data_IF_800469586964
#
_entry.id   IF_800469586964
#
_cell.length_a   1.000
_cell.length_b   1.000
_cell.length_c   1.000
_cell.angle_alpha   90.00
_cell.angle_beta   90.00
_cell.angle_gamma   90.00
#
_symmetry.space_group_name_H-M   'P 1'
#
loop_
_entity.id
_entity.type
_entity.pdbx_description
1 polymer ?
#
# COMPACT_ATOMS: atom_id res chain seq x y z
N UNK A 1 3.83 34.22 -9.59
CA UNK A 1 3.84 32.80 -8.46
C UNK A 1 4.92 32.00 -7.98
N UNK A 2 5.50 30.97 -9.38
CA UNK A 2 7.04 30.19 -9.22
C UNK A 2 8.22 30.98 -9.31
N UNK A 3 8.15 32.14 -9.27
CA UNK A 3 9.47 32.77 -9.41
C UNK A 3 9.51 33.23 -7.35
N UNK A 4 8.48 33.66 -7.27
CA UNK A 4 8.50 33.76 -5.79
C UNK A 4 9.53 32.53 -4.81
N UNK A 5 8.95 31.40 -5.00
CA UNK A 5 8.89 29.59 -4.99
C UNK A 5 10.75 29.48 -4.96
N UNK A 6 10.93 30.19 -6.54
CA UNK A 6 12.64 30.22 -6.71
C UNK A 6 13.39 30.70 -5.93
N UNK A 7 13.07 31.70 -5.19
CA UNK A 7 13.84 32.70 -4.82
C UNK A 7 14.19 32.52 -3.39
N UNK A 8 12.97 31.96 -2.59
CA UNK A 8 13.03 31.19 -1.24
C UNK A 8 13.66 29.66 -0.84
N UNK A 9 13.54 28.70 -1.81
CA UNK A 9 13.93 27.51 -1.65
C UNK A 9 14.95 27.11 -3.13
N UNK A 10 15.81 27.83 -3.51
CA UNK A 10 17.37 28.01 -4.96
C UNK A 10 17.43 26.26 -4.85
N UNK A 11 18.12 25.87 -3.69
CA UNK A 11 18.83 24.50 -3.36
C UNK A 11 17.34 23.38 -3.46
N UNK A 12 16.23 23.13 -3.14
CA UNK A 12 14.92 22.90 -3.52
C UNK A 12 14.78 22.40 -4.80
N UNK A 13 14.93 23.86 -5.52
CA UNK A 13 14.87 23.34 -7.23
C UNK A 13 16.02 22.69 -7.84
N UNK A 14 17.18 22.81 -7.62
CA UNK A 14 18.57 22.55 -8.51
C UNK A 14 18.81 21.17 -7.53
N UNK A 15 18.21 20.48 -6.80
CA UNK A 15 17.70 19.45 -6.22
C UNK A 15 16.79 18.75 -6.83
N UNK A 16 15.67 19.10 -7.31
CA UNK A 16 14.46 18.41 -7.82
C UNK A 16 15.19 18.78 -9.48
N UNK A 17 15.86 19.29 -9.54
CA UNK A 17 16.43 19.34 -11.30
C UNK A 17 17.91 18.03 -11.29
N UNK A 18 18.43 17.74 -10.40
CA UNK A 18 19.44 16.97 -10.02
C UNK A 18 19.21 15.70 -10.31
N UNK A 19 17.70 15.57 -9.91
CA UNK A 19 17.26 14.27 -9.32
C UNK A 19 17.38 13.51 -10.90
N UNK A 20 17.60 11.96 -10.99
CA UNK A 20 17.53 11.04 -12.06
C UNK A 20 16.55 10.84 -12.41
N UNK A 21 15.66 10.80 -13.80
CA UNK A 21 14.62 10.66 -14.11
C UNK A 21 14.34 9.09 -14.39
N UNK A 22 13.16 8.69 -13.33
CA UNK A 22 13.25 7.23 -13.18
C UNK A 22 12.76 6.56 -14.53
N UNK A 23 12.83 5.47 -15.28
CA UNK A 23 12.64 5.00 -15.74
C UNK A 23 11.49 3.37 -15.68
N UNK A 24 10.59 3.66 -16.60
CA UNK A 24 9.71 2.54 -16.30
C UNK A 24 9.60 1.98 -17.74
N UNK A 25 9.59 0.98 -17.77
CA UNK A 25 9.52 0.21 -18.63
C UNK A 25 7.84 -0.39 -19.58
N UNK A 26 7.43 -0.67 -20.39
CA UNK A 26 6.12 -0.74 -21.19
C UNK A 26 5.77 -2.30 -20.83
N UNK A 27 4.33 -2.56 -20.67
CA UNK A 27 4.34 -3.81 -20.19
C UNK A 27 2.61 -4.26 -21.00
N UNK A 28 1.78 -5.04 -20.86
CA UNK A 28 0.75 -5.11 -20.99
C UNK A 28 -0.13 -4.80 -20.50
N UNK A 29 -1.64 -4.04 -20.61
CA UNK A 29 -2.49 -3.37 -19.92
C UNK A 29 -2.38 -3.42 -18.52
N UNK A 30 -2.50 -5.27 -18.49
CA UNK A 30 -2.90 -5.55 -17.18
C UNK A 30 -1.42 -5.61 -15.99
N UNK A 31 -0.06 -6.13 -16.33
CA UNK A 31 0.83 -5.91 -16.02
C UNK A 31 1.43 -4.49 -15.65
N UNK A 32 1.59 -3.49 -16.94
CA UNK A 32 1.61 -2.05 -15.87
C UNK A 32 0.49 -1.65 -15.20
N UNK A 33 -1.17 -1.99 -15.17
CA UNK A 33 -1.74 -1.92 -14.12
C UNK A 33 -1.06 -2.36 -12.08
N UNK A 34 -0.98 -4.32 -12.99
CA UNK A 34 -0.45 -3.96 -11.21
C UNK A 34 1.19 -2.95 -11.11
N UNK A 35 1.74 -2.65 -11.71
CA UNK A 35 3.12 -1.87 -11.50
C UNK A 35 3.06 -0.60 -11.36
N UNK A 36 1.97 -0.23 -11.59
CA UNK A 36 0.86 1.36 -10.76
C UNK A 36 0.33 0.82 -9.60
N UNK A 37 0.01 -0.11 -9.27
CA UNK A 37 -0.27 -0.63 -7.55
C UNK A 37 0.62 -0.54 -6.93
N UNK A 38 1.89 -1.29 -7.43
CA UNK A 38 3.42 -1.22 -6.77
C UNK A 38 4.25 0.08 -6.69
N UNK A 39 3.94 0.93 -7.78
CA UNK A 39 4.60 2.26 -7.38
C UNK A 39 4.05 2.92 -6.63
N UNK A 40 2.29 2.60 -6.56
CA UNK A 40 1.58 3.70 -5.49
C UNK A 40 1.84 2.64 -3.93
N UNK A 41 2.15 1.61 -3.72
CA UNK A 41 2.38 1.15 -2.69
C UNK A 41 3.82 1.31 -2.15
N UNK A 42 4.66 1.33 -3.21
CA UNK A 42 6.08 1.96 -2.56
C UNK A 42 5.92 3.52 -2.02
N UNK A 43 5.21 4.73 -3.05
CA UNK A 43 5.79 5.93 -3.11
C UNK A 43 4.35 6.17 -1.44
N UNK A 44 3.37 4.95 -1.04
CA UNK A 44 2.41 5.26 0.07
C UNK A 44 3.74 5.02 1.56
N UNK A 45 4.00 4.01 1.14
CA UNK A 45 4.99 3.56 2.33
C UNK A 45 6.11 4.26 2.60
N UNK A 46 6.70 4.71 1.84
CA UNK A 46 7.91 5.39 1.69
C UNK A 46 7.35 7.02 2.52
N UNK A 47 6.26 7.32 1.91
CA UNK A 47 6.09 8.91 2.34
C UNK A 47 5.50 8.47 4.31
N UNK A 48 4.39 7.16 4.22
CA UNK A 48 3.96 7.10 5.64
C UNK A 48 5.25 6.63 6.37
N UNK A 49 6.22 6.22 6.56
CA UNK A 49 7.57 6.16 7.15
C UNK A 49 7.91 7.19 7.40
N UNK A 50 7.99 7.86 6.63
CA UNK A 50 8.93 9.48 6.79
C UNK A 50 8.16 10.34 7.43
N UNK A 51 7.06 10.61 7.06
CA UNK A 51 5.93 11.23 7.74
C UNK A 51 5.32 11.03 9.71
N UNK A 52 5.36 9.63 9.66
CA UNK A 52 5.59 9.24 10.87
C UNK A 52 6.79 9.15 12.03
N UNK A 53 7.88 9.05 11.17
CA UNK A 53 9.44 9.60 11.58
C UNK A 53 9.72 11.11 12.10
N UNK A 54 9.20 11.98 11.13
CA UNK A 54 8.75 13.40 11.45
C UNK A 54 7.66 13.43 12.65
N UNK A 55 6.71 13.10 12.79
CA UNK A 55 5.39 13.23 13.84
C UNK A 55 6.24 12.85 15.06
N UNK A 56 7.14 11.64 15.14
CA UNK A 56 7.89 11.47 16.33
C UNK A 56 8.47 12.51 16.39
N UNK A 57 9.34 13.20 16.02
CA UNK A 57 10.28 14.23 16.38
C UNK A 57 9.83 15.45 16.75
N UNK A 58 8.54 15.55 15.93
CA UNK A 58 7.84 17.07 16.32
C UNK A 58 7.40 17.31 17.47
N UNK A 59 7.56 18.00 18.32
CA UNK A 59 6.45 18.72 19.16
C UNK A 59 5.20 18.96 18.55
N UNK A 60 3.85 18.65 19.60
CA UNK A 60 2.60 18.63 19.08
C UNK A 60 1.69 19.90 18.77
N UNK A 61 2.36 20.94 18.61
CA UNK A 61 2.10 21.95 18.23
C UNK A 61 2.04 22.56 16.82
N UNK A 62 2.59 21.71 15.64
CA UNK A 62 2.47 21.83 14.39
C UNK A 62 1.13 20.56 13.46
N UNK A 63 0.26 21.67 13.25
CA UNK A 63 -0.91 20.14 12.43
C UNK A 63 -0.09 20.27 11.46
N UNK A 64 0.53 19.29 11.15
CA UNK A 64 0.98 18.05 9.82
C UNK A 64 -0.82 17.24 9.50
N UNK A 65 -0.23 17.55 8.58
CA UNK A 65 -1.58 16.56 7.57
C UNK A 65 -1.60 15.53 8.02
N UNK A 66 -2.48 14.36 8.68
CA UNK A 66 -2.41 13.21 9.16
C UNK A 66 -1.35 12.07 7.88
N UNK A 67 -0.47 11.30 8.17
CA UNK A 67 0.52 10.87 7.66
C UNK A 67 -0.60 9.81 6.68
N UNK A 68 -1.33 9.21 6.66
CA UNK A 68 -1.96 8.53 5.79
C UNK A 68 -2.49 8.97 4.87
N UNK A 69 -3.23 10.68 5.08
CA UNK A 69 -3.48 11.63 3.84
C UNK A 69 -2.52 12.09 2.56
N UNK A 70 -1.67 12.30 2.99
CA UNK A 70 -0.24 12.25 2.39
C UNK A 70 0.42 10.91 1.78
N UNK A 71 0.18 9.94 2.49
CA UNK A 71 0.48 8.75 2.11
C UNK A 71 -0.56 8.48 0.74
N UNK A 72 -1.50 8.90 0.85
CA UNK A 72 -2.74 8.38 -0.28
C UNK A 72 -2.71 9.38 -1.34
N UNK A 73 -1.92 10.34 -0.86
CA UNK A 73 -1.72 11.56 -2.46
C UNK A 73 -0.50 11.20 -3.09
N UNK A 74 0.45 10.57 -2.39
CA UNK A 74 1.50 10.13 -2.83
C UNK A 74 1.83 9.05 -3.76
N UNK A 75 0.90 7.95 -3.37
CA UNK A 75 0.36 6.72 -3.71
C UNK A 75 -0.36 6.92 -4.69
N UNK A 76 -1.33 7.60 -5.09
CA UNK A 76 -2.04 7.62 -6.17
C UNK A 76 -1.51 8.89 -7.14
N UNK A 77 -0.62 9.50 -6.45
CA UNK A 77 0.25 10.66 -7.99
C UNK A 77 1.38 9.50 -8.46
N UNK A 78 2.22 8.22 -7.63
CA UNK A 78 2.94 7.51 -8.25
C UNK A 78 2.42 6.58 -9.37
N UNK A 79 0.96 5.91 -8.71
CA UNK A 79 0.28 4.74 -9.22
C UNK A 79 -0.12 5.95 -10.93
N UNK A 80 -0.88 6.54 -10.79
CA UNK A 80 -1.18 6.97 -12.17
C UNK A 80 -0.16 7.29 -13.29
N UNK A 81 0.69 7.99 -12.42
CA UNK A 81 2.15 8.39 -13.16
C UNK A 81 2.56 7.00 -14.10
N UNK A 82 2.79 6.02 -12.92
CA UNK A 82 3.16 4.83 -13.57
C UNK A 82 2.25 4.22 -14.50
N UNK A 83 0.79 3.96 -14.42
CA UNK A 83 -0.13 3.72 -15.00
C UNK A 83 0.08 4.20 -16.72
N UNK A 84 -0.09 5.79 -16.34
CA UNK A 84 -0.06 6.83 -17.62
C UNK A 84 1.58 6.30 -18.47
N UNK A 85 2.36 6.43 -18.23
CA UNK A 85 4.07 5.72 -19.05
C UNK A 85 3.93 4.40 -19.36
N UNK A 86 3.65 3.45 -18.42
CA UNK A 86 3.66 2.25 -18.73
C UNK A 86 2.95 1.21 -19.69
N UNK A 87 1.54 2.12 -19.53
CA UNK A 87 0.33 1.24 -20.29
C UNK A 87 -0.56 1.94 -20.67
N UNK A 88 -0.54 3.47 -20.76
CA UNK A 88 -1.19 4.63 -21.15
C UNK A 88 -2.88 4.14 -20.78
N UNK A 89 -3.55 5.11 -21.51
CA UNK A 89 -5.02 4.95 -21.16
C UNK A 89 -5.78 3.95 -20.71
N UNK A 90 -5.96 2.99 -21.10
CA UNK A 90 -6.86 1.88 -21.04
C UNK A 90 -6.08 0.99 -19.36
N UNK A 91 -4.63 1.21 -18.82
CA UNK A 91 -4.34 1.26 -17.87
C UNK A 91 -4.64 2.30 -16.58
N UNK A 92 -4.39 3.29 -16.98
CA UNK A 92 -5.44 4.60 -15.75
C UNK A 92 -6.69 4.24 -15.61
N UNK A 93 -7.48 3.57 -16.69
CA UNK A 93 -9.06 3.26 -16.54
C UNK A 93 -9.06 2.33 -15.85
N UNK A 94 -8.05 1.65 -15.97
CA UNK A 94 -7.91 -0.10 -14.96
C UNK A 94 -8.20 0.47 -13.93
N UNK A 95 -6.56 0.92 -13.88
CA UNK A 95 -6.74 1.65 -12.29
C UNK A 95 -7.62 2.39 -11.37
N UNK A 96 -7.75 3.59 -12.08
CA UNK A 96 -9.23 4.24 -11.64
C UNK A 96 -10.59 3.26 -11.48
N UNK A 97 -10.84 2.59 -12.27
CA UNK A 97 -11.78 1.69 -11.88
C UNK A 97 -11.63 0.74 -10.86
N UNK A 98 -11.02 0.01 -10.80
CA UNK A 98 -10.42 -0.70 -9.48
C UNK A 98 -10.14 0.23 -8.14
N UNK A 99 -9.88 1.50 -8.13
CA UNK A 99 -9.87 2.17 -7.45
C UNK A 99 -11.04 3.06 -6.94
N UNK A 100 -12.21 3.07 -7.67
CA UNK A 100 -13.89 3.26 -7.43
C UNK A 100 -14.42 2.37 -6.96
N UNK A 101 -14.06 0.90 -7.75
CA UNK A 101 -14.50 -0.45 -7.24
C UNK A 101 -14.60 -0.53 -5.34
N UNK A 102 -12.93 -0.06 -4.88
CA UNK A 102 -12.91 -0.34 -3.65
C UNK A 102 -13.30 0.32 -2.43
N UNK A 103 -13.41 2.18 -2.82
CA UNK A 103 -14.09 3.17 -2.62
C UNK A 103 -15.50 2.44 -2.56
N UNK A 104 -15.96 2.10 -3.53
CA UNK A 104 -17.98 1.99 -3.43
C UNK A 104 -18.48 0.80 -2.19
N UNK A 105 -16.97 -0.10 -2.36
CA UNK A 105 -17.14 -1.20 -1.64
C UNK A 105 -17.26 -1.47 -0.10
N UNK A 106 -16.25 -0.23 0.15
CA UNK A 106 -16.00 0.33 1.45
C UNK A 106 -16.80 1.15 1.98
N UNK A 107 -17.60 2.05 1.07
CA UNK A 107 -18.69 2.70 2.10
C UNK A 107 -20.00 2.43 2.11
N UNK A 108 -20.84 0.98 2.57
CA UNK A 108 -21.25 0.19 2.84
C UNK A 108 -20.52 0.19 4.71
N UNK A 109 -19.49 -0.53 4.47
CA UNK A 109 -18.37 -0.96 5.66
C UNK A 109 -18.13 0.46 6.49
N UNK A 110 -17.86 1.72 6.07
CA UNK A 110 -18.07 2.64 6.69
C UNK A 110 -19.12 3.38 7.16
N UNK A 111 -20.24 3.33 6.48
CA UNK A 111 -21.67 3.15 7.06
C UNK A 111 -22.04 2.64 8.05
N UNK A 112 -21.96 1.29 8.46
CA UNK A 112 -22.32 0.26 9.35
C UNK A 112 -21.16 0.73 10.59
N UNK A 113 -19.87 0.93 10.14
CA UNK A 113 -19.06 1.28 11.75
C UNK A 113 -20.16 2.67 12.38
N UNK A 114 -20.29 3.89 11.39
CA UNK A 114 -20.54 5.15 11.93
C UNK A 114 -22.05 4.65 12.80
N UNK A 115 -23.16 3.80 12.37
CA UNK A 115 -24.30 3.19 13.14
C UNK A 115 -24.17 2.88 14.01
N UNK A 116 -23.67 1.71 14.13
CA UNK A 116 -23.17 0.33 15.24
C UNK A 116 -22.12 0.87 16.52
N UNK A 117 -21.54 1.70 16.34
CA UNK A 117 -20.63 1.99 17.17
C UNK A 117 -20.17 3.23 17.73
N UNK A 118 -20.89 4.16 17.49
CA UNK A 118 -20.86 5.72 17.74
C UNK A 118 -19.84 6.52 17.01
N UNK A 119 -19.52 5.93 15.82
CA UNK A 119 -18.65 6.60 15.00
C UNK A 119 -18.39 7.95 14.47
N UNK A 120 -19.83 8.31 15.17
CA UNK A 120 -20.33 10.18 15.12
C UNK A 120 -19.81 11.00 16.39
N UNK A 121 -19.53 10.25 16.93
CA UNK A 121 -19.01 11.35 18.18
C UNK A 121 -17.08 10.61 18.20
N UNK A 122 -16.41 9.81 17.53
CA UNK A 122 -15.10 9.91 17.66
C UNK A 122 -14.69 10.18 16.26
N UNK A 123 -15.21 9.93 14.61
CA UNK A 123 -14.76 10.76 13.56
C UNK A 123 -15.01 12.38 13.22
N UNK A 124 -15.95 12.85 14.34
CA UNK A 124 -16.64 13.85 13.97
C UNK A 124 -17.80 13.69 12.95
N UNK A 125 -19.20 13.66 13.25
CA UNK A 125 -20.39 13.23 12.34
C UNK A 125 -20.09 13.26 10.90
N UNK A 126 -19.43 14.50 10.45
CA UNK A 126 -19.11 14.83 9.22
C UNK A 126 -18.48 13.69 8.21
N UNK A 127 -17.46 12.92 8.85
CA UNK A 127 -16.99 11.74 8.08
C UNK A 127 -18.43 10.60 8.04
N UNK A 128 -18.92 10.86 8.80
CA UNK A 128 -20.46 9.52 8.99
C UNK A 128 -21.30 9.77 7.46
N UNK A 129 -21.15 10.75 6.80
CA UNK A 129 -22.22 11.47 5.62
C UNK A 129 -21.72 10.54 4.22
N UNK A 130 -22.23 10.52 3.50
CA UNK A 130 -21.89 10.42 2.16
C UNK A 130 -21.10 11.78 2.01
N UNK A 131 -21.46 12.83 2.12
CA UNK A 131 -20.52 14.19 1.85
C UNK A 131 -19.18 14.46 2.40
N UNK A 132 -19.14 13.67 3.41
CA UNK A 132 -17.94 13.80 3.86
C UNK A 132 -16.96 12.60 3.81
N UNK A 133 -17.53 11.54 2.90
CA UNK A 133 -16.94 10.45 2.74
C UNK A 133 -16.06 11.02 1.31
N UNK A 134 -16.94 11.61 0.58
CA UNK A 134 -16.34 12.42 -0.78
C UNK A 134 -15.56 13.40 -0.36
N UNK A 135 -15.92 13.92 0.13
CA UNK A 135 -14.34 15.12 1.52
C UNK A 135 -13.03 14.67 1.08
N UNK A 136 -13.42 13.59 1.94
CA UNK A 136 -12.12 12.91 2.62
C UNK A 136 -11.19 11.99 1.53
N UNK A 137 -11.77 12.33 -0.03
CA UNK A 137 -11.14 11.67 -0.89
C UNK A 137 -10.21 12.42 -1.97
N UNK A 138 -10.16 14.43 -0.81
CA UNK A 138 -9.23 15.19 -1.49
C UNK A 138 -8.07 14.87 -1.73
N UNK A 139 -7.01 13.87 -0.90
CA UNK A 139 -6.05 13.65 -1.30
C UNK A 139 -5.88 12.69 -2.54
N UNK A 140 -6.55 11.95 -3.17
CA UNK A 140 -6.57 11.29 -4.04
C UNK A 140 -6.91 12.23 -5.49
N UNK A 141 -7.87 13.21 -5.28
CA UNK A 141 -7.79 14.17 -6.01
C UNK A 141 -6.46 15.51 -6.10
N UNK A 142 -6.14 15.48 -5.09
CA UNK A 142 -4.97 16.17 -5.33
C UNK A 142 -3.50 15.39 -6.25
N UNK A 143 -3.59 13.69 -5.72
CA UNK A 143 -2.67 13.12 -6.31
C UNK A 143 -3.21 13.25 -8.09
N UNK A 144 -4.15 13.14 -8.56
CA UNK A 144 -4.23 13.30 -9.55
C UNK A 144 -3.71 14.70 -10.27
N UNK A 145 -3.67 15.68 -9.61
CA UNK A 145 -2.87 16.57 -10.54
C UNK A 145 -1.86 16.47 -10.22
N UNK A 146 -0.96 16.14 -9.17
CA UNK A 146 0.24 15.82 -9.21
C UNK A 146 1.39 14.81 -9.71
N UNK A 147 -0.15 13.49 -10.39
CA UNK A 147 0.10 12.72 -11.23
C UNK A 147 0.35 13.61 -12.15
N UNK A 148 0.37 14.33 -12.96
CA UNK A 148 0.43 14.68 -14.67
C UNK A 148 1.78 15.66 -14.67
N UNK A 149 1.89 16.06 -13.20
CA UNK A 149 3.54 16.70 -13.19
C UNK A 149 4.61 15.49 -12.88
N UNK A 150 4.26 14.57 -12.41
CA UNK A 150 5.52 12.88 -11.98
C UNK A 150 5.05 12.31 -13.58
N UNK A 151 4.28 12.24 -14.13
CA UNK A 151 4.06 11.31 -15.08
C UNK A 151 5.15 11.87 -16.84
N UNK A 152 5.00 13.78 -16.48
CA UNK A 152 5.89 14.53 -17.66
C UNK A 152 7.62 13.96 -16.89
N UNK A 153 8.04 13.73 -16.04
CA UNK A 153 9.08 13.75 -15.14
C UNK A 153 9.39 12.11 -15.29
N UNK A 154 8.62 10.82 -15.35
CA UNK A 154 9.07 9.90 -15.69
C UNK A 154 9.32 9.54 -17.00
N UNK A 155 10.62 8.60 -17.13
CA UNK A 155 10.60 8.35 -18.61
C UNK A 155 11.07 6.57 -19.16
N UNK A 156 9.91 6.46 -20.61
CA UNK A 156 10.32 5.10 -20.44
C UNK A 156 11.69 4.14 -21.17
N UNK A 157 11.69 3.15 -20.27
CA UNK A 157 12.87 2.53 -20.46
C UNK A 157 13.10 1.55 -21.38
N UNK A 158 14.04 1.47 -21.62
CA UNK A 158 14.81 -0.03 -22.54
C UNK A 158 14.32 -1.06 -21.39
N UNK A 159 13.21 -2.14 -21.72
CA UNK A 159 13.28 -3.19 -21.00
C UNK A 159 11.62 -3.35 -21.47
N UNK A 160 11.17 -4.88 -21.13
CA UNK A 160 9.55 -5.68 -20.85
C UNK A 160 8.66 -5.50 -19.75
N UNK A 161 9.68 -5.22 -18.36
CA UNK A 161 8.78 -5.73 -17.26
C UNK A 161 9.33 -4.92 -15.90
N UNK A 162 8.62 -4.83 -14.99
CA UNK A 162 8.82 -3.73 -13.59
C UNK A 162 8.33 -5.35 -12.61
N UNK A 163 8.94 -6.13 -12.58
CA UNK A 163 8.93 -7.47 -11.54
C UNK A 163 8.34 -7.18 -10.20
N UNK A 164 9.28 -6.07 -9.87
CA UNK A 164 9.26 -5.23 -8.67
C UNK A 164 7.89 -4.83 -7.80
N UNK A 165 7.73 -3.66 -8.76
CA UNK A 165 6.80 -3.07 -9.17
C UNK A 165 5.05 -4.20 -9.46
N UNK A 166 5.53 -4.80 -10.12
CA UNK A 166 4.12 -5.81 -10.28
C UNK A 166 4.08 -7.23 -9.59
N UNK A 167 5.15 -7.41 -8.95
CA UNK A 167 4.86 -8.02 -7.33
C UNK A 167 4.39 -7.36 -6.23
N UNK A 168 4.87 -5.89 -6.06
CA UNK A 168 4.14 -4.99 -5.05
C UNK A 168 2.80 -5.17 -5.60
N UNK A 169 2.73 -4.44 -6.55
CA UNK A 169 0.96 -4.34 -6.84
C UNK A 169 -0.13 -5.12 -6.77
N UNK A 170 0.60 -6.61 -7.10
CA UNK A 170 -0.22 -7.51 -6.83
C UNK A 170 -0.44 -8.02 -5.15
N UNK A 171 0.58 -7.62 -4.35
CA UNK A 171 0.59 -7.69 -3.20
C UNK A 171 -0.76 -6.83 -2.51
N UNK A 172 -0.30 -5.39 -3.06
CA UNK A 172 -1.32 -4.19 -2.52
C UNK A 172 -2.43 -4.23 -2.90
N UNK A 173 -2.94 -5.01 -4.54
CA UNK A 173 -4.24 -5.17 -4.60
C UNK A 173 -4.99 -6.34 -3.62
N UNK A 174 -4.02 -7.55 -3.47
CA UNK A 174 -5.14 -8.79 -2.95
C UNK A 174 -4.98 -7.74 -1.52
N UNK A 175 -4.21 -7.62 -0.62
CA UNK A 175 -4.36 -7.11 0.89
C UNK A 175 -5.82 -5.89 0.73
N UNK A 176 -5.68 -4.95 -0.03
CA UNK A 176 -6.45 -3.60 -0.12
C UNK A 176 -7.79 -4.19 -0.59
N UNK A 177 -8.29 -4.80 -1.58
CA UNK A 177 -9.51 -5.48 -2.24
C UNK A 177 -9.96 -6.82 -1.49
N UNK A 178 -8.91 -7.57 -0.93
CA UNK A 178 -9.54 -8.45 0.18
C UNK A 178 -9.86 -7.73 1.23
N UNK A 179 -9.06 -7.17 1.86
CA UNK A 179 -9.69 -6.09 2.77
C UNK A 179 -10.63 -5.84 2.31
N UNK A 180 -10.92 -4.77 2.02
CA UNK A 180 -12.99 -4.39 1.59
C UNK A 180 -13.45 -5.74 1.42
N UNK A 181 -13.51 -6.52 0.52
CA UNK A 181 -14.76 -7.55 0.65
C UNK A 181 -14.86 -8.59 2.02
N UNK A 182 -13.55 -8.63 2.42
CA UNK A 182 -13.63 -9.37 4.04
C UNK A 182 -14.69 -8.29 5.03
N UNK A 183 -14.49 -7.05 4.76
CA UNK A 183 -15.49 -5.91 5.91
C UNK A 183 -16.84 -6.01 4.98
N UNK A 184 -16.78 -6.12 3.86
CA UNK A 184 -18.24 -5.76 3.45
C UNK A 184 -19.12 -7.49 3.46
N UNK A 185 -18.03 -8.56 3.49
CA UNK A 185 -19.38 -9.38 4.06
C UNK A 185 -19.62 -10.20 5.38
N UNK A 186 -18.32 -9.66 6.08
CA UNK A 186 -18.20 -9.79 7.93
C UNK A 186 -18.75 -9.26 8.55
N UNK A 187 -18.90 -7.68 7.33
CA UNK A 187 -19.47 -6.70 9.03
C UNK A 187 -18.19 -5.89 9.73
N UNK A 188 -18.20 -5.50 10.31
CA UNK A 188 -17.33 -4.59 11.16
C UNK A 188 -16.66 -5.56 12.36
N UNK A 189 -15.38 -5.66 12.40
CA UNK A 189 -14.50 -6.71 13.46
C UNK A 189 -15.54 -6.18 14.76
N UNK A 190 -15.94 -7.50 15.11
CA UNK A 190 -16.57 -7.86 16.58
C UNK A 190 -15.32 -8.62 17.56
N UNK A 191 -15.26 -7.28 18.46
CA UNK A 191 -14.19 -7.88 19.81
C UNK A 191 -14.21 -9.17 20.29
N UNK A 192 -12.90 -9.43 20.24
CA UNK A 192 -12.91 -11.46 21.06
C UNK A 192 -13.55 -12.43 19.42
N UNK A 193 -13.93 -11.95 18.16
CA UNK A 193 -14.43 -12.99 17.09
C UNK A 193 -13.19 -13.39 16.52
N UNK A 194 -12.89 -14.13 16.46
CA UNK A 194 -12.01 -14.98 16.01
C UNK A 194 -11.29 -15.20 14.43
N UNK A 195 -12.76 -14.78 13.80
CA UNK A 195 -12.91 -14.65 12.21
C UNK A 195 -11.96 -13.70 11.22
N UNK A 196 -12.26 -12.53 12.09
CA UNK A 196 -11.49 -11.38 11.63
C UNK A 196 -10.46 -11.82 11.44
N UNK A 197 -9.32 -11.79 12.61
CA UNK A 197 -8.10 -12.75 12.58
C UNK A 197 -7.25 -13.58 11.66
N UNK A 198 -7.99 -14.53 11.99
CA UNK A 198 -7.76 -15.53 11.08
C UNK A 198 -8.24 -15.15 8.91
N UNK A 199 -8.88 -14.53 8.75
CA UNK A 199 -9.26 -13.69 7.45
C UNK A 199 -8.37 -12.71 7.18
N UNK A 200 -7.36 -12.35 8.19
CA UNK A 200 -6.39 -11.51 7.57
C UNK A 200 -5.40 -12.04 7.05
N UNK A 201 -4.90 -12.79 8.42
CA UNK A 201 -3.93 -14.12 8.18
C UNK A 201 -3.84 -14.76 6.79
N UNK A 202 -5.12 -15.48 6.20
CA UNK A 202 -5.22 -16.02 5.09
C UNK A 202 -5.25 -15.10 3.99
N UNK A 203 -5.64 -13.43 4.28
CA UNK A 203 -5.13 -13.01 2.80
C UNK A 203 -3.95 -12.53 2.52
N UNK A 204 -3.25 -12.63 4.48
CA UNK A 204 -1.11 -12.23 3.92
C UNK A 204 -0.79 -12.98 3.69
N UNK A 205 -1.37 -14.73 3.24
CA UNK A 205 -0.75 -15.66 2.98
C UNK A 205 -0.86 -15.84 1.21
N UNK A 206 -2.19 -15.69 1.18
CA UNK A 206 -2.36 -15.29 -0.53
C UNK A 206 -1.75 -14.20 -0.94
N UNK A 207 -1.43 -13.41 -0.65
CA UNK A 207 -1.07 -12.12 -1.07
C UNK A 207 0.44 -12.65 -1.04
N UNK A 208 1.16 -13.13 -0.10
CA UNK A 208 2.17 -13.78 -0.25
C UNK A 208 2.65 -14.45 -1.32
N UNK A 209 1.67 -15.55 -0.96
CA UNK A 209 2.64 -16.53 -1.93
C UNK A 209 1.93 -15.89 -3.57
N UNK A 210 0.88 -15.25 -4.17
CA UNK A 210 1.00 -13.84 -5.75
C UNK A 210 2.20 -13.12 -5.32
N UNK A 211 3.37 -12.84 -4.53
CA UNK A 211 3.65 -12.04 -4.50
C UNK A 211 5.08 -13.38 -5.15
N UNK A 212 5.16 -14.12 -4.72
CA UNK A 212 6.27 -15.15 -4.46
C UNK A 212 6.16 -15.95 -6.27
N UNK A 213 4.72 -16.18 -6.55
CA UNK A 213 4.40 -16.78 -8.15
C UNK A 213 4.87 -15.72 -8.72
N UNK A 214 4.48 -14.33 -8.66
CA UNK A 214 5.07 -13.43 -9.91
C UNK A 214 6.20 -12.96 -9.95
N UNK A 215 7.33 -13.05 -8.97
CA UNK A 215 8.23 -13.09 -8.80
C UNK A 215 8.88 -14.35 -9.65
N UNK A 216 8.59 -15.28 -9.33
CA UNK A 216 9.32 -16.60 -10.03
C UNK A 216 9.10 -16.57 -11.49
N UNK A 217 8.02 -15.98 -12.00
CA UNK A 217 7.76 -15.31 -13.03
C UNK A 217 7.79 -14.79 -14.32
N UNK A 218 8.37 -13.35 -13.51
CA UNK A 218 8.48 -12.35 -13.67
C UNK A 218 9.90 -11.89 -13.73
N UNK A 219 10.59 -11.99 -12.34
CA UNK A 219 11.87 -11.31 -12.33
C UNK A 219 13.16 -12.57 -13.09
N UNK A 220 13.85 -11.51 -13.22
CA UNK A 220 15.16 -12.31 -13.47
C UNK A 220 16.11 -12.86 -12.84
N UNK A 221 16.37 -11.57 -11.56
CA UNK A 221 16.84 -11.64 -10.09
C UNK A 221 15.69 -11.49 -9.12
N UNK A 222 15.72 -13.32 -9.19
CA UNK A 222 14.69 -13.32 -8.34
C UNK A 222 14.53 -13.29 -7.01
N UNK A 223 15.84 -13.21 -5.95
CA UNK A 223 16.01 -13.21 -4.64
C UNK A 223 16.60 -11.44 -4.58
N UNK A 224 16.78 -10.77 -5.19
CA UNK A 224 16.62 -9.31 -5.24
C UNK A 224 15.18 -8.77 -5.21
N UNK A 225 14.83 -9.34 -6.07
CA UNK A 225 13.31 -8.49 -6.29
C UNK A 225 12.41 -8.95 -4.97
N UNK A 226 12.20 -10.26 -4.75
CA UNK A 226 11.61 -10.95 -3.33
C UNK A 226 12.28 -9.72 -1.85
N UNK A 227 13.44 -9.41 -2.10
CA UNK A 227 14.09 -8.94 -0.77
C UNK A 227 13.32 -7.20 -0.97
N UNK A 228 13.13 -6.35 -2.09
CA UNK A 228 12.96 -4.70 -1.86
C UNK A 228 11.44 -5.13 -1.66
N UNK A 229 10.45 -6.24 -1.75
CA UNK A 229 9.44 -5.96 -1.43
C UNK A 229 9.29 -6.43 0.19
N UNK A 230 9.74 -7.24 0.26
CA UNK A 230 9.42 -7.45 1.88
C UNK A 230 10.33 -6.67 2.79
N UNK A 231 11.15 -5.59 2.12
CA UNK A 231 12.06 -4.65 3.04
C UNK A 231 10.68 -3.68 3.39
N UNK A 232 10.29 -3.48 2.25
CA UNK A 232 8.81 -2.21 2.47
C UNK A 232 7.71 -2.98 3.33
N UNK A 233 7.20 -4.51 2.96
CA UNK A 233 6.63 -4.74 4.13
C UNK A 233 6.94 -4.97 5.46
N UNK A 234 8.16 -5.49 5.53
CA UNK A 234 8.95 -5.32 6.96
C UNK A 234 8.74 -4.14 7.70
N UNK A 235 9.29 -2.89 6.95
CA UNK A 235 9.68 -1.01 7.44
C UNK A 235 8.38 -1.29 7.66
N UNK A 236 6.56 -1.04 7.12
CA UNK A 236 5.67 -0.56 7.42
C UNK A 236 4.85 -1.27 8.54
N UNK A 237 5.54 -2.36 8.63
CA UNK A 237 4.88 -3.50 10.32
C UNK A 237 5.85 -2.83 11.35
N UNK A 238 6.81 -2.66 11.28
CA UNK A 238 8.13 -2.51 12.11
C UNK A 238 7.70 -0.94 12.60
N UNK A 239 7.06 0.38 11.77
CA UNK A 239 7.13 1.24 12.12
C UNK A 239 5.65 1.54 12.40
N UNK A 240 4.62 1.00 11.81
CA UNK A 240 3.15 1.25 12.10
C UNK A 240 2.56 0.48 13.14
N UNK A 241 2.58 -0.93 13.38
CA UNK A 241 2.32 -1.92 13.55
C UNK A 241 3.11 -1.88 15.34
N UNK A 242 4.47 -2.30 15.42
CA UNK A 242 5.04 -3.03 16.42
C UNK A 242 4.87 -1.78 17.75
N UNK A 243 4.72 -0.54 17.57
CA UNK A 243 4.60 0.47 18.31
C UNK A 243 3.52 0.57 19.22
N UNK A 244 2.04 0.37 18.26
CA UNK A 244 0.87 0.02 18.84
C UNK A 244 1.08 -1.04 19.88
N UNK A 245 1.13 -2.44 19.51
CA UNK A 245 1.37 -3.80 19.68
C UNK A 245 2.38 -3.33 21.06
N UNK A 246 3.70 -2.94 21.24
CA UNK A 246 4.20 -2.71 22.79
C UNK A 246 3.24 -1.55 23.22
N UNK A 247 2.70 -0.82 23.21
CA UNK A 247 2.05 -0.22 24.08
C UNK A 247 0.84 -0.75 24.65
N UNK A 248 -0.01 -1.41 23.83
CA UNK A 248 -1.07 -2.50 24.49
C UNK A 248 -0.49 -3.24 25.34
N UNK A 249 0.24 -4.29 24.88
CA UNK A 249 1.14 -5.41 25.66
C UNK A 249 1.66 -4.60 27.30
N UNK A 250 2.40 -3.59 27.11
CA UNK A 250 2.40 -2.73 27.94
C UNK A 250 1.23 -2.13 28.74
N UNK A 251 0.32 -1.76 28.49
CA UNK A 251 -0.51 -1.55 29.22
C UNK A 251 -1.51 -2.61 29.48
N UNK A 252 -1.98 -3.82 29.28
CA UNK A 252 -2.34 -4.67 29.08
C UNK A 252 -1.63 -5.68 30.43
N UNK A 253 -0.79 -5.57 31.30
CA UNK A 253 -0.06 -5.85 32.46
C UNK A 253 -1.08 -6.52 33.35
N UNK A 254 -1.78 -7.70 33.19
CA UNK A 254 -2.62 -8.75 34.02
C UNK A 254 -4.23 -8.97 33.70
N UNK A 255 -3.81 -8.65 32.67
CA UNK A 255 -5.81 -8.89 31.65
C UNK A 255 -5.53 -9.30 30.11
N UNK A 256 -6.40 -10.33 29.98
CA UNK A 256 -6.68 -11.25 29.03
C UNK A 256 -6.89 -10.65 27.67
N UNK A 257 -6.24 -9.19 27.03
CA UNK A 257 -6.96 -8.53 25.98
C UNK A 257 -6.49 -8.88 25.07
N UNK A 258 -5.88 -9.61 24.88
CA UNK A 258 -4.91 -9.98 23.55
C UNK A 258 -5.68 -11.53 22.87
N UNK A 259 -5.99 -12.11 22.26
CA UNK A 259 -5.94 -13.35 22.20
C UNK A 259 -5.23 -14.26 21.24
N UNK A 260 -4.65 -15.42 21.33
CA UNK A 260 -3.74 -16.05 20.71
C UNK A 260 -3.71 -15.78 19.29
N UNK A 261 -5.38 -15.63 18.62
CA UNK A 261 -5.81 -15.64 17.51
C UNK A 261 -5.46 -13.89 16.69
N UNK A 262 -5.71 -13.26 17.41
CA UNK A 262 -5.44 -11.81 17.41
C UNK A 262 -3.62 -11.10 17.08
N UNK A 263 -3.19 -12.05 17.95
CA UNK A 263 -1.15 -12.24 18.30
C UNK A 263 -1.14 -13.22 16.33
N UNK A 264 -1.34 -14.06 16.05
CA UNK A 264 -1.35 -14.66 15.21
C UNK A 264 -1.33 -13.55 13.96
N UNK A 265 -2.30 -13.21 13.54
CA UNK A 265 -3.13 -12.09 12.74
C UNK A 265 -2.12 -10.92 12.47
N UNK A 266 -2.35 -10.22 13.83
CA UNK A 266 -0.97 -9.33 14.65
C UNK A 266 0.70 -10.07 13.27
N UNK A 267 0.97 -10.84 13.55
CA UNK A 267 2.49 -11.66 12.69
C UNK A 267 1.82 -11.45 10.92
N UNK A 268 1.00 -10.95 10.48
CA UNK A 268 0.11 -11.64 9.46
C UNK A 268 1.46 -11.27 8.21
N UNK A 269 2.32 -10.08 8.68
CA UNK A 269 3.03 -9.61 7.15
C UNK A 269 4.29 -10.75 7.21
N UNK A 270 4.63 -11.25 8.58
CA UNK A 270 5.39 -12.60 8.58
C UNK A 270 5.08 -13.77 7.83
N UNK A 271 3.61 -14.47 8.03
CA UNK A 271 3.15 -14.87 7.01
C UNK A 271 3.24 -14.83 5.73
N UNK A 272 2.99 -13.59 5.06
CA UNK A 272 3.06 -12.98 3.57
C UNK A 272 4.72 -13.42 2.93
N UNK A 273 5.58 -13.19 3.95
CA UNK A 273 6.98 -12.84 4.19
C UNK A 273 7.26 -15.03 3.11
N UNK A 274 6.87 -15.04 4.46
CA UNK A 274 6.59 -16.91 4.50
C UNK A 274 6.50 -17.57 3.14
N UNK A 275 5.45 -17.48 2.94
CA UNK A 275 4.41 -17.63 1.84
C UNK A 275 5.14 -17.64 0.71
N UNK A 276 5.47 -16.26 0.50
CA UNK A 276 6.49 -15.48 -1.02
C UNK A 276 7.76 -16.48 -1.11
N UNK A 277 8.38 -16.61 -0.02
CA UNK A 277 9.63 -17.72 -0.01
C UNK A 277 9.69 -18.59 -0.17
N UNK A 278 8.65 -19.78 0.52
CA UNK A 278 8.06 -20.89 0.04
C UNK A 278 7.94 -20.95 -1.20
N UNK A 279 6.74 -20.29 -1.85
CA UNK A 279 6.99 -20.51 -3.34
C UNK A 279 8.22 -20.08 -4.38
N UNK A 280 8.74 -19.76 -4.00
CA UNK A 280 10.12 -19.48 -4.39
C UNK A 280 11.25 -20.77 -3.99
N UNK A 281 10.93 -21.23 -3.09
CA UNK A 281 11.86 -22.61 -2.95
C UNK A 281 11.71 -23.84 -3.65
N UNK A 282 10.38 -23.39 -3.56
CA UNK A 282 9.75 -24.68 -4.21
C UNK A 282 9.99 -24.89 -6.13
N UNK A 283 10.19 -23.60 -6.71
CA UNK A 283 10.18 -22.87 -7.95
C UNK A 283 11.84 -23.22 -7.88
N UNK A 284 12.64 -23.33 -7.27
CA UNK A 284 13.75 -23.57 -7.45
C UNK A 284 14.38 -24.97 -7.03
N UNK A 285 13.96 -25.81 -6.08
CA UNK A 285 13.69 -27.01 -5.94
C UNK A 285 13.38 -28.34 -7.48
N UNK A 286 11.88 -27.80 -8.05
CA UNK A 286 11.97 -27.95 -8.79
C UNK A 286 12.66 -28.08 -10.33
N UNK A 287 13.17 -26.81 -9.92
CA UNK A 287 14.20 -26.85 -11.30
C UNK A 287 15.42 -27.63 -11.66
N UNK A 288 16.11 -28.01 -10.37
CA UNK A 288 16.66 -28.70 -9.65
C UNK A 288 16.49 -30.41 -10.11
N UNK A 289 15.30 -30.94 -10.10
CA UNK A 289 14.88 -31.91 -10.55
C UNK A 289 14.38 -31.98 -11.89
N UNK A 290 13.93 -31.12 -12.50
CA UNK A 290 14.16 -31.49 -14.02
C UNK A 290 15.75 -31.05 -14.74
N UNK A 291 16.59 -30.65 -14.50
CA UNK A 291 18.36 -30.48 -14.64
C UNK A 291 18.72 -31.94 -14.25
N UNK A 292 18.17 -32.98 -13.29
CA UNK A 292 18.86 -34.36 -13.05
C UNK A 292 18.28 -35.66 -13.72
N UNK A 293 17.22 -34.76 -14.72
CA UNK A 293 16.98 -36.14 -15.68
C UNK A 293 17.11 -36.02 -16.79
#
# INVERSE_FOLDING_TARGET
MLDGLRREFPEVITFARALPHPRVARASPFWSMMAAFGAGFFASGIVTILVSLLFRLTTRETPLPAPFELAGLAGTAAALAVAWVGGGRTTVAGYLGVLALERLLGLPGQLRFCGEFGGFAVLGGQLCSVGGYLIALWPQLLGVAVAIALARWLRTGPGDRNPTLEAAGIYALVQTLGGTFLNLILGPATVGSPVWPISFLLLAIAGGAAVGYTVVRRATRKPRTLGIVVLVIAAEFALLSLPPLVSQLAQARGTNLIGPVELLAYFSPVFAIGAATIVLYMAAVRRIDTMAR
#
